data_IF_774615243119
#
_entry.id   IF_774615243119
#
_cell.length_a   1.000
_cell.length_b   1.000
_cell.length_c   1.000
_cell.angle_alpha   90.00
_cell.angle_beta   90.00
_cell.angle_gamma   90.00
#
_symmetry.space_group_name_H-M   'P 1'
#
loop_
_entity.id
_entity.type
_entity.pdbx_description
1 polymer ?
#
# COMPACT_ATOMS: atom_id res chain seq x y z
N UNK A 1 -37.15 28.67 69.70
CA UNK A 1 -36.05 29.30 68.77
C UNK A 1 -35.52 27.68 68.37
N UNK A 2 -35.73 27.68 66.79
CA UNK A 2 -34.76 26.58 66.29
C UNK A 2 -33.48 25.96 66.81
N UNK A 3 -33.51 24.72 67.35
CA UNK A 3 -32.22 24.37 67.97
C UNK A 3 -31.19 24.36 66.48
N UNK A 4 -29.63 25.00 67.13
CA UNK A 4 -28.56 25.12 66.37
C UNK A 4 -28.00 23.89 65.46
N UNK A 5 -28.60 22.96 65.75
CA UNK A 5 -28.68 21.22 65.78
C UNK A 5 -29.31 20.78 64.35
N UNK A 6 -30.25 21.59 64.68
CA UNK A 6 -31.70 21.08 63.45
C UNK A 6 -30.98 21.90 62.00
N UNK A 7 -30.58 23.57 62.05
CA UNK A 7 -29.63 23.50 60.95
C UNK A 7 -28.76 23.14 60.22
N UNK A 8 -28.03 22.68 61.29
CA UNK A 8 -26.84 21.47 61.27
C UNK A 8 -26.58 21.03 60.02
N UNK A 9 -28.18 19.60 61.07
CA UNK A 9 -28.27 18.49 60.07
C UNK A 9 -29.01 18.95 58.62
N UNK A 10 -29.93 20.12 58.49
CA UNK A 10 -30.76 20.22 57.18
C UNK A 10 -29.05 20.88 56.08
N UNK A 11 -27.95 21.40 56.95
CA UNK A 11 -26.85 21.89 55.67
C UNK A 11 -26.68 20.55 55.64
N UNK A 12 -25.87 19.71 56.23
CA UNK A 12 -25.21 18.76 55.92
C UNK A 12 -25.79 17.37 54.81
N UNK A 13 -27.42 17.85 55.44
CA UNK A 13 -28.45 17.10 53.80
C UNK A 13 -28.10 17.81 52.77
N UNK A 14 -28.50 19.14 52.48
CA UNK A 14 -28.34 19.64 51.61
C UNK A 14 -26.93 19.90 50.98
N UNK A 15 -25.91 19.59 51.37
CA UNK A 15 -24.63 19.57 50.75
C UNK A 15 -24.19 17.80 50.42
N UNK A 16 -24.90 16.44 50.98
CA UNK A 16 -25.32 15.57 50.86
C UNK A 16 -25.68 15.31 49.13
N UNK A 17 -27.13 15.86 49.31
CA UNK A 17 -28.09 15.86 48.10
C UNK A 17 -27.16 16.59 46.97
N UNK A 18 -26.47 17.58 46.87
CA UNK A 18 -26.03 18.34 45.83
C UNK A 18 -24.53 17.34 45.28
N UNK A 19 -23.89 16.64 46.12
CA UNK A 19 -22.65 15.76 45.65
C UNK A 19 -23.57 14.40 45.27
N UNK A 20 -24.55 14.15 45.30
CA UNK A 20 -25.57 12.99 44.78
C UNK A 20 -25.80 13.50 43.03
N UNK A 21 -26.04 14.94 43.42
CA UNK A 21 -26.60 15.34 41.93
C UNK A 21 -25.44 15.64 41.23
N UNK A 22 -24.25 15.38 41.51
CA UNK A 22 -22.81 16.12 40.63
C UNK A 22 -22.36 14.43 40.04
N UNK A 23 -22.63 13.07 40.72
CA UNK A 23 -22.26 11.79 40.94
C UNK A 23 -23.22 11.30 39.79
N UNK A 24 -24.20 11.79 39.79
CA UNK A 24 -25.77 11.65 38.68
C UNK A 24 -24.71 12.00 37.15
N UNK A 25 -24.70 13.84 37.25
CA UNK A 25 -24.32 14.16 36.14
C UNK A 25 -23.25 13.71 35.49
N UNK A 26 -22.07 13.20 36.27
CA UNK A 26 -20.77 12.77 35.99
C UNK A 26 -21.09 11.62 35.16
N UNK A 27 -21.96 10.25 35.69
CA UNK A 27 -22.41 9.02 35.27
C UNK A 27 -23.09 9.31 34.05
N UNK A 28 -23.70 10.09 34.33
CA UNK A 28 -24.56 10.22 32.89
C UNK A 28 -23.23 10.90 31.48
N UNK A 29 -22.35 12.07 31.87
CA UNK A 29 -21.44 12.42 31.05
C UNK A 29 -21.10 11.36 30.51
N UNK A 30 -20.17 10.56 30.99
CA UNK A 30 -19.54 9.01 31.42
C UNK A 30 -20.10 8.46 30.14
N UNK A 31 -21.56 8.28 30.77
CA UNK A 31 -22.22 6.97 29.66
C UNK A 31 -22.32 7.90 28.35
N UNK A 32 -22.63 9.14 28.49
CA UNK A 32 -22.77 10.13 26.82
C UNK A 32 -21.30 9.72 26.11
N UNK A 33 -20.27 9.79 26.96
CA UNK A 33 -18.61 9.84 26.42
C UNK A 33 -18.49 8.61 25.72
N UNK A 34 -19.12 7.27 26.09
CA UNK A 34 -18.77 6.28 26.21
C UNK A 34 -19.77 5.51 24.75
N UNK A 35 -20.55 6.15 24.73
CA UNK A 35 -21.67 6.24 23.76
C UNK A 35 -21.00 6.88 22.21
N UNK A 36 -20.27 8.26 22.35
CA UNK A 36 -19.79 8.74 21.82
C UNK A 36 -18.68 8.33 20.91
N UNK A 37 -17.51 7.57 21.93
CA UNK A 37 -16.38 6.36 21.60
C UNK A 37 -17.02 6.02 20.96
N UNK A 38 -18.16 4.37 20.75
CA UNK A 38 -18.45 3.46 20.04
C UNK A 38 -18.82 3.70 18.67
N UNK A 39 -19.82 4.78 19.01
CA UNK A 39 -20.07 5.41 17.40
C UNK A 39 -18.82 5.87 16.24
N UNK A 40 -18.41 6.84 17.19
CA UNK A 40 -16.83 7.58 16.73
C UNK A 40 -15.84 6.75 16.24
N UNK A 41 -15.07 5.61 16.59
CA UNK A 41 -14.32 5.05 16.23
C UNK A 41 -14.24 4.42 15.03
N UNK A 42 -15.76 3.53 14.91
CA UNK A 42 -16.10 2.93 13.78
C UNK A 42 -15.95 3.77 12.32
N UNK A 43 -16.31 4.94 12.76
CA UNK A 43 -16.73 5.82 11.81
C UNK A 43 -15.26 6.27 11.02
N UNK A 44 -14.36 6.96 12.25
CA UNK A 44 -13.10 7.17 12.02
C UNK A 44 -12.01 6.10 11.43
N UNK A 45 -12.24 4.94 11.91
CA UNK A 45 -11.48 3.56 11.16
C UNK A 45 -11.79 3.60 9.78
N UNK A 46 -13.20 3.23 9.36
CA UNK A 46 -13.59 3.43 8.07
C UNK A 46 -13.15 4.57 6.94
N UNK A 47 -13.37 5.64 7.31
CA UNK A 47 -12.42 7.18 6.76
C UNK A 47 -10.83 6.35 7.03
N UNK A 48 -10.33 6.08 7.70
CA UNK A 48 -8.66 5.99 7.57
C UNK A 48 -8.63 5.04 6.56
N UNK A 49 -9.49 3.73 7.09
CA UNK A 49 -9.02 2.81 6.09
C UNK A 49 -9.32 2.88 4.63
N UNK A 50 -10.24 3.88 4.03
CA UNK A 50 -10.29 4.25 2.81
C UNK A 50 -9.17 5.27 2.45
N UNK A 51 -8.68 6.28 3.40
CA UNK A 51 -7.55 7.20 3.09
C UNK A 51 -6.51 5.92 2.43
N UNK A 52 -6.17 5.14 3.41
CA UNK A 52 -5.13 4.15 3.40
C UNK A 52 -4.95 3.04 2.17
N UNK A 53 -6.22 2.92 1.81
CA UNK A 53 -6.54 2.57 0.22
C UNK A 53 -6.09 3.18 -0.62
N UNK A 54 -6.48 4.68 -0.48
CA UNK A 54 -6.19 5.54 -1.64
C UNK A 54 -4.87 6.08 -1.74
N UNK A 55 -4.16 6.16 -0.50
CA UNK A 55 -2.56 6.13 -0.50
C UNK A 55 -1.90 5.33 -0.97
N UNK A 56 -1.94 4.20 -0.27
CA UNK A 56 -1.56 2.99 -1.28
C UNK A 56 -1.94 2.74 -2.97
N UNK A 57 -2.59 3.03 -3.46
CA UNK A 57 -3.21 2.99 -4.49
C UNK A 57 -2.10 3.93 -5.43
N UNK A 58 -2.14 5.11 -4.99
CA UNK A 58 -0.89 6.25 -5.37
C UNK A 58 0.20 6.17 -5.33
N UNK A 59 0.56 5.33 -4.45
CA UNK A 59 1.97 5.19 -4.14
C UNK A 59 2.25 4.00 -5.08
N UNK A 60 1.74 2.87 -5.51
CA UNK A 60 1.90 2.26 -6.65
C UNK A 60 1.77 2.19 -7.63
N UNK A 61 1.20 3.37 -8.25
CA UNK A 61 0.68 4.10 -9.90
C UNK A 61 2.57 4.81 -9.58
N UNK A 62 2.63 5.77 -8.59
CA UNK A 62 4.32 6.54 -8.45
C UNK A 62 5.39 5.56 -8.69
N UNK A 63 5.28 4.01 -8.08
CA UNK A 63 6.06 2.84 -8.30
C UNK A 63 6.65 2.76 -9.48
N UNK A 64 5.36 1.99 -9.89
CA UNK A 64 5.27 2.05 -11.43
C UNK A 64 6.00 2.74 -12.41
N UNK A 65 5.53 4.10 -12.71
CA UNK A 65 5.91 5.39 -13.61
C UNK A 65 7.51 5.19 -12.87
N UNK A 66 8.01 4.99 -11.60
CA UNK A 66 9.24 4.99 -11.62
C UNK A 66 9.97 3.87 -12.09
N UNK A 67 9.67 2.92 -11.69
CA UNK A 67 10.18 2.04 -12.64
C UNK A 67 10.32 1.93 -14.27
N UNK A 68 9.12 2.34 -15.02
CA UNK A 68 9.21 2.61 -16.13
C UNK A 68 10.45 4.04 -16.60
N UNK A 69 10.12 4.55 -15.86
CA UNK A 69 11.64 6.02 -16.12
C UNK A 69 12.67 4.95 -15.60
N UNK A 70 13.07 4.52 -14.83
CA UNK A 70 14.70 3.68 -14.50
C UNK A 70 14.67 2.76 -15.62
N UNK A 71 14.11 1.94 -16.04
CA UNK A 71 14.26 1.12 -17.09
C UNK A 71 14.56 1.85 -18.81
N UNK A 72 13.50 2.78 -18.76
CA UNK A 72 14.06 4.03 -20.00
C UNK A 72 15.75 4.48 -19.73
N UNK A 73 16.38 4.50 -18.40
CA UNK A 73 17.60 4.94 -18.23
C UNK A 73 18.94 4.40 -18.43
N UNK A 74 18.33 2.50 -18.32
CA UNK A 74 19.24 1.24 -18.18
C UNK A 74 20.26 1.57 -19.54
N UNK A 75 21.53 1.85 -19.37
CA UNK A 75 22.61 1.25 -20.85
C UNK A 75 22.21 -0.20 -21.32
N UNK A 76 21.96 -0.11 -22.41
CA UNK A 76 21.45 -1.44 -22.70
C UNK A 76 23.32 -1.83 -24.21
N UNK A 77 24.50 -2.44 -23.29
CA UNK A 77 25.24 -2.52 -24.37
C UNK A 77 25.64 -3.27 -25.57
N UNK A 78 24.00 -4.34 -25.63
CA UNK A 78 23.68 -5.54 -26.71
C UNK A 78 22.77 -5.43 -27.23
N UNK A 79 22.61 -5.81 -28.33
CA UNK A 79 20.96 -5.46 -29.26
C UNK A 79 20.31 -6.69 -28.21
N UNK A 80 20.69 -7.67 -27.43
CA UNK A 80 20.20 -8.73 -26.60
C UNK A 80 19.13 -8.26 -25.18
N UNK A 81 20.36 -7.43 -25.04
CA UNK A 81 20.07 -6.70 -23.44
C UNK A 81 18.90 -5.58 -23.82
N UNK A 82 19.07 -4.96 -25.06
CA UNK A 82 17.74 -3.97 -25.35
C UNK A 82 16.78 -4.78 -25.84
N UNK A 83 16.63 -5.95 -25.84
CA UNK A 83 15.60 -6.78 -26.11
C UNK A 83 14.93 -6.78 -24.94
N UNK A 84 15.62 -7.29 -23.94
CA UNK A 84 15.05 -7.90 -22.28
C UNK A 84 14.76 -6.62 -21.49
N UNK A 85 15.78 -5.19 -21.98
CA UNK A 85 15.04 -3.53 -21.32
C UNK A 85 13.76 -3.74 -22.13
N UNK A 86 13.40 -3.62 -23.44
CA UNK A 86 12.12 -3.20 -24.07
C UNK A 86 11.08 -4.22 -23.86
N UNK A 87 10.91 -5.90 -23.70
CA UNK A 87 10.14 -6.46 -23.32
C UNK A 87 9.87 -6.00 -21.24
N UNK A 88 10.91 -6.32 -20.55
CA UNK A 88 10.34 -5.27 -19.45
C UNK A 88 9.83 -3.75 -19.22
N UNK A 89 9.88 -2.93 -20.08
CA UNK A 89 9.52 -1.69 -20.70
C UNK A 89 7.48 -1.87 -21.14
N UNK A 90 7.80 -3.15 -21.97
CA UNK A 90 6.40 -3.31 -22.59
C UNK A 90 5.43 -3.63 -21.74
N UNK A 91 5.77 -5.06 -20.50
CA UNK A 91 5.12 -5.97 -19.60
C UNK A 91 4.81 -4.83 -18.75
N UNK A 92 5.71 -3.56 -17.53
CA UNK A 92 5.06 -2.20 -17.40
C UNK A 92 4.14 -1.31 -17.78
N UNK A 93 4.41 -1.29 -18.94
CA UNK A 93 3.45 -0.22 -19.97
C UNK A 93 2.08 -0.77 -19.88
N UNK A 94 1.91 -2.80 -19.85
CA UNK A 94 0.90 -3.32 -19.37
C UNK A 94 0.40 -2.86 -17.90
N UNK A 95 0.89 -3.10 -17.23
CA UNK A 95 0.71 -2.88 -15.62
C UNK A 95 0.33 -1.61 -15.52
N UNK A 96 1.22 0.04 -15.89
CA UNK A 96 0.57 1.06 -15.70
C UNK A 96 -0.73 0.75 -16.43
N UNK A 97 -1.56 0.49 -17.00
CA UNK A 97 -2.37 0.51 -18.05
C UNK A 97 -3.92 -0.18 -17.39
N UNK A 98 -3.42 -1.44 -16.82
CA UNK A 98 -4.20 -2.22 -16.01
C UNK A 98 -4.77 -1.67 -14.52
N UNK A 99 -3.78 -1.09 -14.08
CA UNK A 99 -3.61 -0.35 -12.88
C UNK A 99 -4.62 1.00 -12.95
N UNK A 100 -4.49 1.80 -14.37
CA UNK A 100 -5.12 2.87 -14.44
C UNK A 100 -6.60 2.76 -14.86
N UNK A 101 -6.96 1.65 -15.30
CA UNK A 101 -8.10 0.90 -15.78
C UNK A 101 -8.86 0.21 -14.22
N UNK A 102 -8.17 -0.19 -13.21
CA UNK A 102 -9.01 -0.83 -12.47
C UNK A 102 -8.77 -0.09 -11.21
N UNK A 103 -8.49 1.09 -11.24
CA UNK A 103 -8.04 1.91 -10.20
C UNK A 103 -9.30 2.26 -8.77
N UNK A 104 -10.20 2.10 -9.52
CA UNK A 104 -11.30 2.07 -8.43
C UNK A 104 -12.14 0.95 -8.12
N UNK A 105 -12.08 -0.13 -8.62
CA UNK A 105 -12.24 -1.60 -8.25
C UNK A 105 -11.01 -2.03 -7.74
N UNK A 106 -9.91 -1.78 -7.45
CA UNK A 106 -8.86 -2.23 -6.93
C UNK A 106 -8.52 -2.79 -5.01
N UNK A 107 -8.81 -4.03 -5.07
CA UNK A 107 -9.25 -4.85 -3.48
C UNK A 107 -7.75 -4.24 -2.90
N UNK A 108 -7.71 -4.53 -1.94
CA UNK A 108 -6.62 -3.92 -0.89
C UNK A 108 -5.44 -5.54 -1.18
N UNK A 109 -6.09 -6.69 -1.10
CA UNK A 109 -5.24 -7.94 -1.29
C UNK A 109 -4.46 -7.81 -2.95
N UNK A 110 -4.76 -7.16 -3.80
CA UNK A 110 -4.07 -7.42 -5.45
C UNK A 110 -3.75 -5.87 -5.47
N UNK A 111 -3.49 -5.07 -4.23
CA UNK A 111 -2.66 -4.02 -4.00
C UNK A 111 -1.58 -4.32 -3.80
N UNK A 112 -1.63 -5.07 -2.40
CA UNK A 112 -0.23 -6.02 -2.19
C UNK A 112 0.61 -6.75 -3.10
N UNK A 113 -0.19 -7.56 -3.77
CA UNK A 113 0.49 -8.49 -4.48
C UNK A 113 0.97 -7.40 -5.80
N UNK A 114 0.41 -6.36 -6.20
CA UNK A 114 0.89 -5.97 -7.44
C UNK A 114 2.06 -5.21 -6.86
N UNK A 115 1.95 -4.73 -5.78
CA UNK A 115 3.20 -4.05 -5.22
C UNK A 115 4.31 -5.05 -4.74
N UNK A 116 4.11 -6.51 -4.40
CA UNK A 116 5.18 -7.24 -4.30
C UNK A 116 6.06 -7.59 -5.52
N UNK A 117 4.98 -7.77 -6.61
CA UNK A 117 5.95 -7.93 -8.31
C UNK A 117 6.43 -6.62 -8.40
N UNK A 118 6.12 -5.41 -8.27
CA UNK A 118 6.67 -4.15 -8.77
C UNK A 118 8.08 -4.17 -8.30
N UNK A 119 7.93 -4.61 -6.60
CA UNK A 119 9.54 -4.64 -5.74
C UNK A 119 10.65 -5.27 -5.82
N UNK A 120 9.76 -6.77 -6.61
CA UNK A 120 10.78 -7.82 -7.52
C UNK A 120 11.40 -7.57 -8.68
N UNK A 121 10.59 -6.56 -9.61
CA UNK A 121 11.10 -5.72 -10.32
C UNK A 121 11.93 -4.48 -10.52
N UNK A 122 11.70 -3.99 -9.26
CA UNK A 122 13.04 -2.91 -9.06
C UNK A 122 14.10 -3.51 -8.57
N UNK A 123 14.37 -5.01 -8.07
CA UNK A 123 15.57 -5.65 -7.44
C UNK A 123 16.34 -5.85 -9.40
N UNK A 124 15.68 -6.20 -9.68
CA UNK A 124 16.04 -6.64 -11.02
C UNK A 124 16.52 -5.68 -12.56
N UNK A 125 15.95 -4.44 -11.92
CA UNK A 125 16.14 -2.99 -12.85
C UNK A 125 17.45 -2.40 -12.02
N UNK A 126 17.54 -3.12 -10.74
CA UNK A 126 18.78 -2.33 -10.12
C UNK A 126 20.19 -3.09 -10.51
N UNK A 127 19.88 -4.54 -11.13
CA UNK A 127 20.86 -5.61 -11.53
C UNK A 127 21.34 -5.33 -12.93
N UNK A 128 20.57 -5.20 -13.79
CA UNK A 128 20.77 -4.18 -15.22
C UNK A 128 21.45 -3.15 -15.03
N UNK A 129 21.56 -1.96 -14.11
CA UNK A 129 21.98 -1.06 -14.09
C UNK A 129 23.27 -1.29 -13.42
N UNK A 130 23.91 -2.54 -12.76
CA UNK A 130 25.11 -2.64 -12.27
C UNK A 130 25.99 -4.08 -13.47
N UNK A 131 25.24 -3.67 -14.80
CA UNK A 131 25.48 -4.68 -16.03
C UNK A 131 25.19 -6.09 -15.46
N UNK A 132 24.54 -5.96 -14.77
CA UNK A 132 24.46 -7.90 -14.90
C UNK A 132 22.99 -8.60 -15.37
N UNK A 133 23.07 -8.79 -16.81
CA UNK A 133 22.18 -9.14 -17.66
C UNK A 133 21.60 -10.53 -17.44
N UNK A 134 20.38 -10.98 -17.72
CA UNK A 134 19.73 -12.14 -17.74
C UNK A 134 20.48 -13.08 -18.86
N UNK A 135 20.64 -12.30 -19.62
CA UNK A 135 20.72 -12.77 -21.00
C UNK A 135 22.58 -12.41 -21.36
N UNK A 136 23.30 -13.42 -21.52
CA UNK A 136 25.25 -12.86 -22.25
C UNK A 136 25.25 -13.44 -23.30
N UNK A 137 24.54 -14.27 -23.72
CA UNK A 137 25.48 -14.63 -24.88
C UNK A 137 24.80 -14.22 -25.98
N UNK A 138 24.92 -13.85 -27.45
CA UNK A 138 25.24 -13.64 -28.79
C UNK A 138 25.36 -14.92 -30.08
N UNK A 139 26.38 -15.80 -29.07
CA UNK A 139 26.82 -17.08 -29.83
C UNK A 139 25.89 -17.79 -30.62
N UNK A 140 25.01 -17.18 -31.30
CA UNK A 140 24.45 -18.25 -32.13
C UNK A 140 25.60 -18.09 -33.38
N UNK A 141 26.30 -19.01 -33.24
CA UNK A 141 28.15 -19.16 -33.82
C UNK A 141 27.13 -19.69 -35.23
N UNK A 142 26.86 -18.61 -36.35
CA UNK A 142 26.32 -18.95 -37.98
C UNK A 142 26.97 -20.39 -37.99
N UNK A 143 28.10 -20.93 -37.88
CA UNK A 143 28.93 -22.51 -38.25
C UNK A 143 28.23 -23.57 -37.22
N UNK A 144 27.81 -23.00 -36.15
CA UNK A 144 27.05 -24.65 -35.45
C UNK A 144 26.12 -24.58 -35.79
N UNK A 145 24.98 -23.55 -36.47
CA UNK A 145 23.69 -23.55 -36.75
C UNK A 145 23.81 -24.37 -38.38
N UNK A 146 25.32 -23.72 -39.23
CA UNK A 146 24.84 -24.67 -40.11
C UNK A 146 25.14 -26.10 -40.06
N UNK A 147 25.73 -26.60 -39.09
CA UNK A 147 25.99 -27.73 -38.81
C UNK A 147 25.12 -28.36 -38.39
N UNK A 148 24.15 -27.96 -37.75
CA UNK A 148 23.15 -28.41 -37.23
C UNK A 148 21.94 -28.64 -38.56
N UNK A 149 22.16 -27.98 -39.60
CA UNK A 149 21.36 -27.97 -40.70
C UNK A 149 21.91 -28.64 -41.66
N UNK A 150 23.06 -28.97 -41.87
CA UNK A 150 23.90 -29.87 -42.59
C UNK A 150 23.21 -31.33 -42.03
N UNK A 151 23.50 -31.31 -40.86
CA UNK A 151 23.16 -32.57 -40.08
C UNK A 151 22.03 -33.04 -40.49
N UNK A 152 20.68 -31.89 -39.99
CA UNK A 152 19.36 -32.31 -40.27
C UNK A 152 18.99 -32.56 -41.85
N UNK A 153 19.98 -32.06 -42.49
CA UNK A 153 19.50 -32.07 -43.85
C UNK A 153 20.71 -33.40 -45.15
N UNK A 154 20.88 -34.21 -43.94
CA UNK A 154 21.90 -35.01 -44.17
C UNK A 154 21.98 -35.27 -46.02
N UNK A 155 23.50 -34.44 -46.44
CA UNK A 155 24.11 -35.37 -47.41
C UNK A 155 25.00 -36.52 -46.76
#
# INVERSE_FOLDING_TARGET
>A
MISKEIKQCYSCKRKSDFVTYFAIAFFIMIVIFELYLIFWVPIQLQREGVLQKHVAKEQMLNMTDYLRRQVRRVPAPTSLNKGEIALAGDVLDVYANYLRKNQDNMDLSNIVEVSKMLKQYSLEVSLWHSNVFAFHSEEISLAKALELIEKKNSL
#
